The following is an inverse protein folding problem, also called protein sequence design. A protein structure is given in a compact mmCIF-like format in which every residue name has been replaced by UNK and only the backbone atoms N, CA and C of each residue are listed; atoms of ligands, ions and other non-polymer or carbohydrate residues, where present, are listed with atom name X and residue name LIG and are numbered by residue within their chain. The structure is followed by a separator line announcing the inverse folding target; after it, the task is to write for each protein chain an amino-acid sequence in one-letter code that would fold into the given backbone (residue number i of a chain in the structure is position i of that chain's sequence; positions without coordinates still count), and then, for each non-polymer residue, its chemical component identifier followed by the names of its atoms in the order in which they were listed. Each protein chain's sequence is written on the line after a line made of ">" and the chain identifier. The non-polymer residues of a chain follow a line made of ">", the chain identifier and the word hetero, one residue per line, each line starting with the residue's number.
data_IF_023118859035
#
_entry.id   IF_023118859035
#
_cell.length_a   1.000
_cell.length_b   1.000
_cell.length_c   1.000
_cell.angle_alpha   90.00
_cell.angle_beta   90.00
_cell.angle_gamma   90.00
#
_symmetry.space_group_name_H-M   'P 1'
#
loop_
_entity.id
_entity.type
_entity.pdbx_description
1 polymer ?
#
# COMPACT_ATOMS: atom_id res chain seq x y z
N UNK A 1 29.16 -4.54 -49.37
CA UNK A 1 29.75 -4.66 -47.93
C UNK A 1 28.49 -3.23 -47.64
N UNK A 2 28.16 -3.43 -46.42
CA UNK A 2 28.18 -4.00 -45.06
C UNK A 2 26.75 -4.62 -44.66
N UNK A 3 25.61 -4.78 -44.45
CA UNK A 3 24.47 -4.77 -44.17
C UNK A 3 24.79 -4.40 -42.28
N UNK A 4 23.70 -3.23 -41.80
CA UNK A 4 24.18 -2.88 -40.95
C UNK A 4 22.95 -3.43 -39.94
N UNK A 5 22.83 -4.10 -39.40
CA UNK A 5 21.99 -5.40 -38.49
C UNK A 5 21.84 -3.67 -37.33
N UNK A 6 20.77 -3.22 -37.46
CA UNK A 6 20.30 -2.67 -35.83
C UNK A 6 19.64 -3.59 -35.32
N UNK A 7 20.56 -4.01 -34.25
CA UNK A 7 20.87 -4.33 -33.01
C UNK A 7 19.69 -3.73 -32.08
N UNK A 8 18.20 -4.07 -31.66
CA UNK A 8 17.54 -3.11 -31.12
C UNK A 8 17.93 -3.78 -29.64
N UNK A 9 18.28 -3.16 -28.87
CA UNK A 9 18.79 -3.41 -27.66
C UNK A 9 17.60 -3.07 -26.80
N UNK A 10 16.46 -4.29 -26.73
CA UNK A 10 15.77 -4.11 -25.51
C UNK A 10 16.45 -3.88 -24.24
N UNK A 11 16.20 -2.86 -23.93
CA UNK A 11 16.78 -2.84 -22.51
C UNK A 11 15.10 -2.90 -21.62
N UNK A 12 15.04 -3.78 -20.48
CA UNK A 12 13.83 -4.09 -20.04
C UNK A 12 13.98 -2.72 -19.04
N UNK A 13 12.93 -2.16 -19.61
CA UNK A 13 12.27 -1.18 -18.55
C UNK A 13 11.91 -1.72 -17.20
N UNK A 14 12.91 -1.55 -16.37
CA UNK A 14 12.44 -2.19 -14.86
C UNK A 14 11.09 -1.38 -14.26
N UNK A 15 10.26 -2.05 -14.73
CA UNK A 15 8.48 -1.48 -14.71
C UNK A 15 8.48 -2.72 -12.79
N UNK A 16 8.85 -1.33 -12.17
CA UNK A 16 9.04 -0.80 -10.57
C UNK A 16 7.12 -1.81 -10.14
N UNK A 17 7.46 -2.72 -9.77
CA UNK A 17 6.20 -3.89 -9.77
C UNK A 17 6.14 -3.88 -8.30
N UNK A 18 4.70 -3.53 -7.74
CA UNK A 18 4.32 -3.26 -6.37
C UNK A 18 4.94 -4.74 -5.96
N UNK A 19 5.56 -4.60 -4.55
CA UNK A 19 5.93 -5.22 -3.82
C UNK A 19 5.23 -5.82 -2.39
N UNK A 20 3.97 -6.08 -2.65
CA UNK A 20 2.97 -6.85 -1.47
C UNK A 20 3.70 -7.87 -0.22
N UNK A 21 3.70 -7.66 0.80
CA UNK A 21 4.29 -8.55 1.86
C UNK A 21 2.62 -8.30 2.81
N UNK A 22 2.21 -9.75 3.00
CA UNK A 22 1.18 -9.62 3.95
C UNK A 22 1.55 -8.95 5.27
N UNK A 23 0.97 -8.65 6.17
CA UNK A 23 0.99 -8.24 7.55
C UNK A 23 0.11 -8.64 8.26
N UNK A 24 -0.82 -9.14 8.04
CA UNK A 24 -1.89 -9.93 8.99
C UNK A 24 -3.06 -10.42 8.06
N UNK A 25 -4.05 -10.30 8.79
CA UNK A 25 -5.41 -11.54 8.71
C UNK A 25 -6.30 -10.88 9.78
N UNK A 26 -7.37 -10.68 9.19
CA UNK A 26 -8.79 -10.98 9.85
C UNK A 26 -9.72 -11.92 9.22
N UNK A 27 -10.65 -12.33 9.52
CA UNK A 27 -12.12 -12.93 10.01
C UNK A 27 -12.51 -12.66 8.07
N UNK A 28 -12.56 -13.23 6.94
CA UNK A 28 -12.62 -13.17 5.50
C UNK A 28 -11.40 -12.10 5.08
N UNK A 29 -10.57 -11.61 5.51
CA UNK A 29 -9.54 -9.91 4.45
C UNK A 29 -8.31 -10.34 4.93
N UNK A 30 -7.18 -10.18 3.92
CA UNK A 30 -5.82 -10.34 4.33
C UNK A 30 -5.23 -8.55 4.16
N UNK A 31 -4.16 -8.70 4.84
CA UNK A 31 -3.64 -7.21 5.01
C UNK A 31 -2.42 -7.32 4.77
N UNK A 32 -2.13 -5.87 3.68
CA UNK A 32 -0.44 -5.89 3.33
C UNK A 32 0.02 -4.97 2.99
N UNK A 33 1.50 -4.68 2.65
CA UNK A 33 2.10 -3.44 2.68
C UNK A 33 3.00 -3.46 1.45
N UNK A 34 2.77 -2.87 0.58
CA UNK A 34 4.04 -2.37 -0.72
C UNK A 34 4.87 -1.73 -0.12
N UNK A 35 6.00 -2.57 -0.24
CA UNK A 35 7.36 -2.86 0.34
C UNK A 35 7.91 -1.62 -0.42
N UNK A 36 7.78 -1.73 -2.19
CA UNK A 36 8.61 -0.79 -3.07
C UNK A 36 7.90 0.70 -3.07
N UNK A 37 7.10 0.82 -2.15
CA UNK A 37 6.19 2.30 -2.18
C UNK A 37 6.97 3.05 -1.31
N UNK A 38 7.19 2.03 -0.19
CA UNK A 38 8.11 2.96 0.82
C UNK A 38 8.84 4.18 0.67
N UNK A 39 8.27 5.31 0.85
CA UNK A 39 9.57 6.45 0.46
C UNK A 39 9.84 7.51 2.23
N UNK A 40 11.08 8.14 2.98
CA UNK A 40 10.81 8.30 3.47
C UNK A 40 10.12 9.68 3.54
N UNK A 41 9.55 10.73 4.13
CA UNK A 41 9.14 11.89 4.23
C UNK A 41 9.18 12.80 5.82
N UNK A 42 10.83 13.61 5.89
CA UNK A 42 10.84 14.20 6.75
C UNK A 42 11.27 13.09 8.16
N UNK A 43 10.24 12.99 8.97
CA UNK A 43 10.70 11.91 10.06
C UNK A 43 9.88 11.22 10.08
N UNK A 44 9.20 10.68 9.50
CA UNK A 44 7.80 9.73 9.09
C UNK A 44 8.35 9.09 7.65
N UNK A 45 7.49 7.82 7.31
CA UNK A 45 7.59 7.14 6.47
C UNK A 45 6.03 6.98 5.32
N UNK A 46 6.08 7.27 4.47
CA UNK A 46 4.76 7.45 3.29
C UNK A 46 4.88 5.71 2.78
N UNK A 47 3.61 4.81 2.82
CA UNK A 47 3.63 4.06 2.28
C UNK A 47 2.15 3.34 2.01
N UNK A 48 1.84 2.28 0.46
CA UNK A 48 0.82 2.24 0.29
C UNK A 48 0.56 1.15 1.21
N UNK A 49 -0.61 0.72 1.99
CA UNK A 49 -1.15 -0.76 2.38
C UNK A 49 -2.36 -0.89 1.32
N UNK A 50 -2.92 -2.71 1.26
CA UNK A 50 -3.92 -3.06 0.89
C UNK A 50 -4.49 -3.65 1.38
N UNK A 51 -5.94 -3.85 2.03
CA UNK A 51 -6.81 -4.61 2.40
C UNK A 51 -7.67 -5.55 1.19
N UNK A 52 -7.31 -6.98 1.06
CA UNK A 52 -8.44 -7.54 0.23
C UNK A 52 -9.30 -8.67 0.70
N UNK A 53 -11.06 -8.38 0.71
CA UNK A 53 -11.69 -9.28 1.02
C UNK A 53 -12.34 -10.45 0.59
N UNK A 54 -12.64 -11.57 1.03
CA UNK A 54 -13.08 -12.90 0.33
C UNK A 54 -14.82 -12.80 -0.05
N UNK A 55 -15.04 -11.68 0.72
CA UNK A 55 -16.67 -11.52 0.08
C UNK A 55 -16.53 -9.71 -0.40
N UNK A 56 -18.00 -9.24 -0.70
CA UNK A 56 -17.84 -7.79 -1.03
C UNK A 56 -18.18 -6.82 0.12
N UNK A 57 -17.98 -5.88 0.22
CA UNK A 57 -17.89 -5.03 1.45
C UNK A 57 -18.60 -3.83 1.29
N UNK A 58 -19.25 -2.98 1.62
CA UNK A 58 -19.93 -1.66 1.11
C UNK A 58 -19.48 -0.75 1.85
N UNK A 59 -19.21 0.64 1.54
CA UNK A 59 -18.73 1.65 1.60
C UNK A 59 -19.71 2.49 2.82
N UNK A 60 -19.93 3.39 3.72
CA UNK A 60 -20.62 3.86 4.32
C UNK A 60 -21.96 4.37 3.37
N UNK A 61 -21.66 4.96 2.07
CA UNK A 61 -22.36 5.51 1.26
C UNK A 61 -23.29 3.89 0.42
N UNK A 62 -22.75 3.05 0.77
CA UNK A 62 -23.45 1.70 -0.23
C UNK A 62 -22.75 1.22 -1.38
N UNK A 63 -21.64 1.63 -1.22
CA UNK A 63 -20.80 1.50 -2.86
C UNK A 63 -20.04 0.25 -2.55
N UNK A 64 -20.48 -0.80 -3.30
CA UNK A 64 -19.95 -2.44 -3.37
C UNK A 64 -18.35 -2.18 -3.60
N UNK A 65 -17.43 -2.96 -2.98
CA UNK A 65 -15.70 -3.17 -3.11
C UNK A 65 -15.86 -4.09 -2.23
N UNK A 66 -14.32 -4.88 -3.32
CA UNK A 66 -13.43 -6.21 -2.76
C UNK A 66 -12.20 -5.72 -2.36
N UNK A 67 -11.61 -4.57 -2.42
CA UNK A 67 -10.47 -4.31 -1.86
C UNK A 67 -10.33 -3.15 -1.91
N UNK A 68 -9.92 -2.30 -0.66
CA UNK A 68 -8.86 -0.94 -0.96
C UNK A 68 -7.60 -1.01 -0.72
N UNK A 69 -6.95 0.02 -1.11
CA UNK A 69 -5.65 0.60 -0.93
C UNK A 69 -5.54 2.16 -0.08
N UNK A 70 -4.87 1.85 0.71
CA UNK A 70 -4.94 3.38 1.52
C UNK A 70 -3.04 4.04 1.70
N UNK A 71 -3.06 5.28 1.69
CA UNK A 71 -1.62 6.13 1.64
C UNK A 71 -1.66 6.08 3.33
N UNK A 72 -0.30 6.22 3.61
CA UNK A 72 -0.48 6.57 4.84
C UNK A 72 1.01 7.10 5.38
N UNK A 73 0.95 7.78 6.39
CA UNK A 73 2.42 8.37 6.62
C UNK A 73 2.40 7.40 7.97
N UNK A 74 3.68 6.79 8.31
CA UNK A 74 4.29 6.10 9.56
C UNK A 74 5.46 6.85 10.29
N UNK A 75 5.11 6.90 11.70
CA UNK A 75 6.60 7.09 12.22
C UNK A 75 7.48 6.09 13.49
N UNK A 76 8.23 5.63 13.00
CA UNK A 76 8.95 4.78 13.63
C UNK A 76 9.10 5.29 14.84
N UNK A 77 9.62 6.52 14.96
CA UNK A 77 10.10 6.83 16.54
C UNK A 77 8.75 7.07 17.35
N UNK A 78 7.59 7.50 17.22
CA UNK A 78 6.29 7.74 17.79
C UNK A 78 5.54 6.42 17.64
N UNK A 79 5.80 5.84 16.87
CA UNK A 79 5.09 4.63 16.47
C UNK A 79 3.92 4.94 16.29
N UNK A 80 3.33 6.18 15.41
CA UNK A 80 1.89 6.22 15.47
C UNK A 80 1.65 6.29 13.92
N UNK A 81 0.33 6.18 13.46
CA UNK A 81 -0.02 6.02 11.99
C UNK A 81 -0.72 6.99 11.89
N UNK A 82 -0.97 7.78 10.54
CA UNK A 82 -1.22 8.68 9.83
C UNK A 82 -1.91 8.59 8.43
N UNK A 83 -3.59 8.12 8.38
CA UNK A 83 -3.81 7.87 7.04
C UNK A 83 -3.97 9.18 5.99
N UNK A 84 -3.51 8.91 4.60
CA UNK A 84 -3.70 10.28 4.00
C UNK A 84 -4.95 10.06 2.92
N UNK A 85 -5.05 8.87 2.59
CA UNK A 85 -5.99 8.67 1.09
C UNK A 85 -6.35 7.29 1.47
N UNK A 86 -7.65 6.85 0.55
CA UNK A 86 -8.21 5.63 0.77
C UNK A 86 -8.36 5.53 -1.02
N UNK A 87 -8.39 3.94 -1.35
CA UNK A 87 -9.24 3.90 -3.08
C UNK A 87 -9.49 2.62 -2.96
N UNK A 88 -10.94 2.37 -3.13
CA UNK A 88 -12.15 1.16 -3.31
C UNK A 88 -11.99 0.83 -4.67
N UNK A 89 -11.76 -0.46 -4.82
CA UNK A 89 -11.81 -1.14 -5.97
C UNK A 89 -12.61 -2.56 -6.16
N UNK A 90 -13.21 -2.86 -6.79
CA UNK A 90 -14.47 -3.56 -6.81
C UNK A 90 -13.99 -4.63 -7.11
N UNK A 91 -12.95 -5.30 -7.38
CA UNK A 91 -11.82 -6.36 -7.57
C UNK A 91 -10.63 -6.98 -6.83
N UNK A 92 -10.34 -7.80 -5.66
CA UNK A 92 -9.39 -7.90 -4.67
C UNK A 92 -8.17 -7.47 -5.64
N UNK A 93 -7.41 -7.29 -4.36
CA UNK A 93 -5.94 -7.51 -4.55
C UNK A 93 -5.95 -6.09 -4.89
N UNK A 94 -6.67 -5.24 -4.94
CA UNK A 94 -6.34 -3.08 -5.52
C UNK A 94 -6.59 -3.52 -6.91
N UNK A 95 -7.27 -3.72 -7.82
CA UNK A 95 -7.57 -4.45 -9.16
C UNK A 95 -9.05 -4.25 -9.63
N UNK A 96 -8.79 -4.15 -10.80
CA UNK A 96 -10.74 -3.58 -11.51
C UNK A 96 -10.99 -2.26 -11.76
N UNK A 97 -11.54 -2.04 -11.84
CA UNK A 97 -12.56 -0.46 -11.71
C UNK A 97 -12.36 0.29 -9.95
N UNK A 98 -11.82 1.53 -10.36
CA UNK A 98 -12.18 2.23 -8.86
C UNK A 98 -13.67 2.22 -9.11
N UNK A 99 -13.86 1.77 -7.39
CA UNK A 99 -15.20 2.42 -7.43
C UNK A 99 -15.83 3.68 -6.33
N UNK A 100 -14.35 3.99 -5.53
CA UNK A 100 -14.90 5.21 -4.79
C UNK A 100 -13.74 5.62 -4.47
N UNK A 101 -12.73 7.04 -4.07
CA UNK A 101 -11.96 6.92 -3.91
C UNK A 101 -11.79 8.57 -2.53
N UNK A 102 -10.95 8.33 -1.85
CA UNK A 102 -10.96 9.71 -0.58
C UNK A 102 -9.55 10.48 -0.55
N UNK A 103 -9.11 11.68 -0.48
CA UNK A 103 -8.32 12.14 0.08
C UNK A 103 -8.26 12.88 1.57
N UNK A 104 -7.48 12.75 2.37
CA UNK A 104 -7.70 13.15 3.81
C UNK A 104 -6.25 13.96 4.19
N UNK A 105 -6.84 15.59 4.50
CA UNK A 105 -5.46 16.51 5.04
C UNK A 105 -5.18 17.26 6.09
N UNK A 106 -6.42 16.24 7.19
CA UNK A 106 -6.41 16.61 8.51
C UNK A 106 -6.19 15.73 9.46
N UNK A 107 -6.33 14.87 9.28
CA UNK A 107 -6.11 12.99 10.55
C UNK A 107 -5.17 13.42 11.06
N UNK A 108 -5.40 13.35 12.12
CA UNK A 108 -4.07 13.28 13.47
C UNK A 108 -3.89 11.69 13.26
N UNK A 109 -2.38 12.18 13.95
CA UNK A 109 -1.54 10.51 14.25
C UNK A 109 -2.36 9.87 15.29
N UNK A 110 -1.97 8.44 14.48
CA UNK A 110 -2.63 7.78 16.03
C UNK A 110 -1.72 7.01 16.45
N UNK A 111 -1.85 6.56 17.60
CA UNK A 111 -1.08 5.10 18.24
C UNK A 111 -1.18 4.03 17.71
N UNK A 112 -0.24 3.34 17.25
CA UNK A 112 -0.50 1.66 16.77
C UNK A 112 -0.33 0.96 18.02
N UNK A 113 -1.45 0.50 18.31
CA UNK A 113 -1.72 -0.81 19.23
C UNK A 113 -1.01 -1.68 18.75
N UNK A 114 -0.28 -2.63 19.63
CA UNK A 114 0.50 -3.78 19.85
C UNK A 114 -0.43 -4.90 19.28
N UNK A 115 0.45 -5.50 18.51
CA UNK A 115 0.08 -6.66 17.87
C UNK A 115 -1.34 -6.65 16.94
N UNK A 116 -1.29 -4.96 16.60
CA UNK A 116 -2.42 -5.01 15.74
C UNK A 116 -1.69 -5.25 13.98
N UNK A 117 -2.50 -4.70 12.89
CA UNK A 117 -2.24 -5.28 11.29
C UNK A 117 -0.97 -4.03 11.39
N UNK A 118 -1.21 -3.06 12.25
CA UNK A 118 -0.60 -1.55 11.48
C UNK A 118 0.83 -1.60 12.18
N UNK A 119 1.10 -2.76 13.97
CA UNK A 119 2.26 -3.05 14.23
C UNK A 119 2.96 -3.67 13.37
N UNK A 120 2.42 -4.75 12.53
CA UNK A 120 2.91 -5.55 11.71
C UNK A 120 3.42 -4.75 10.44
N UNK A 121 2.66 -3.95 10.22
CA UNK A 121 3.45 -3.00 9.07
C UNK A 121 4.21 -1.82 9.39
N UNK A 122 4.42 -1.05 10.57
CA UNK A 122 5.51 -1.00 11.35
C UNK A 122 7.10 -1.38 11.55
N UNK A 123 6.36 -2.80 11.59
CA UNK A 123 8.09 -3.89 11.55
C UNK A 123 8.23 -4.12 10.24
N UNK A 124 7.46 -3.69 9.33
CA UNK A 124 7.91 -4.23 8.15
C UNK A 124 9.03 -2.83 7.36
N UNK A 125 8.18 -1.43 8.23
CA UNK A 125 8.70 -0.31 7.68
C UNK A 125 10.04 0.04 8.28
N UNK A 126 9.80 -0.14 9.40
CA UNK A 126 10.81 0.09 9.98
C UNK A 126 12.19 -0.50 10.15
N UNK A 127 12.08 -1.53 10.39
CA UNK A 127 13.19 -2.71 9.54
C UNK A 127 14.35 -2.54 8.47
N UNK A 128 13.96 -1.95 8.00
CA UNK A 128 15.22 -0.86 6.52
C UNK A 128 16.02 -0.66 7.39
N UNK A 129 16.97 -1.73 7.55
CA UNK A 129 18.47 -1.32 7.55
C UNK A 129 19.19 0.12 6.61
N UNK A 130 19.01 1.03 7.53
CA UNK A 130 20.46 2.17 6.61
C UNK A 130 21.09 1.65 5.95
N UNK A 131 20.89 2.48 4.42
CA UNK A 131 21.78 2.02 2.84
C UNK A 131 22.68 2.99 3.40
#
# INVERSE_FOLDING_TARGET
>A
MKKLLLAFLTIPLLAHAAQWVKVGSAAGSQSYIDKSSIIRSDKSYKVWSLVSYAKEQATPEGTPYLSMKALHLYSCADRTTTLLSQVYYTEAMGKGPVSQNFKYEKFAPEDIVPDSVSDGALQVICKRKKR
#
